data_IF_561663983213
#
_entry.id   IF_561663983213
#
_cell.length_a   1.000
_cell.length_b   1.000
_cell.length_c   1.000
_cell.angle_alpha   90.00
_cell.angle_beta   90.00
_cell.angle_gamma   90.00
#
_symmetry.space_group_name_H-M   'P 1'
#
loop_
_entity.id
_entity.type
_entity.pdbx_description
1 polymer ?
#
# COMPACT_ATOMS: atom_id res chain seq x y z
N UNK A 1 -62.58 51.30 -23.74
CA UNK A 1 -63.33 50.74 -23.11
C UNK A 1 -62.99 49.55 -23.25
N UNK A 2 -62.13 49.18 -22.50
CA UNK A 2 -61.39 47.66 -22.17
C UNK A 2 -62.00 46.21 -22.26
N UNK A 3 -61.84 45.79 -23.64
CA UNK A 3 -61.84 44.37 -23.32
C UNK A 3 -61.16 43.31 -22.37
N UNK A 4 -61.92 42.95 -21.25
CA UNK A 4 -61.38 42.08 -20.17
C UNK A 4 -61.69 40.66 -20.42
N UNK A 5 -60.41 40.14 -21.53
CA UNK A 5 -60.78 38.18 -21.78
C UNK A 5 -61.59 37.73 -20.33
N UNK A 6 -62.35 36.87 -20.83
CA UNK A 6 -63.19 36.02 -19.53
C UNK A 6 -62.53 34.59 -19.53
N UNK A 7 -61.38 34.49 -18.28
CA UNK A 7 -60.72 33.21 -18.44
C UNK A 7 -61.41 31.97 -18.26
N UNK A 8 -61.74 31.19 -19.18
CA UNK A 8 -62.19 29.80 -19.12
C UNK A 8 -61.86 29.08 -18.68
N UNK A 9 -62.01 28.90 -17.45
CA UNK A 9 -61.41 27.06 -17.05
C UNK A 9 -61.75 26.06 -17.59
N UNK A 10 -61.20 25.26 -18.78
CA UNK A 10 -61.37 23.98 -19.07
C UNK A 10 -61.26 22.66 -18.05
N UNK A 11 -60.41 22.66 -16.58
CA UNK A 11 -60.66 21.65 -15.96
C UNK A 11 -62.04 21.58 -15.18
N UNK A 12 -62.88 23.08 -15.49
CA UNK A 12 -64.28 22.76 -14.71
C UNK A 12 -65.13 22.42 -15.28
N UNK A 13 -65.43 22.60 -16.61
CA UNK A 13 -66.26 21.77 -17.88
C UNK A 13 -65.84 20.26 -18.09
N UNK A 14 -64.63 19.47 -17.82
CA UNK A 14 -63.99 18.23 -17.99
C UNK A 14 -64.77 17.33 -17.00
N UNK A 15 -64.90 18.21 -15.65
CA UNK A 15 -65.74 17.93 -14.55
C UNK A 15 -66.91 17.31 -14.37
N UNK A 16 -67.95 18.22 -15.08
CA UNK A 16 -69.02 18.56 -15.14
C UNK A 16 -69.58 17.26 -16.01
N UNK A 17 -69.03 17.08 -16.80
CA UNK A 17 -69.79 16.21 -18.82
C UNK A 17 -69.29 14.63 -18.19
N UNK A 18 -68.12 14.32 -17.56
CA UNK A 18 -67.71 12.65 -17.26
C UNK A 18 -68.61 11.96 -16.29
N UNK A 19 -70.04 12.71 -15.56
CA UNK A 19 -70.74 11.98 -14.82
C UNK A 19 -71.71 10.49 -15.25
N UNK A 20 -71.85 10.77 -16.83
CA UNK A 20 -72.72 10.06 -16.94
C UNK A 20 -71.70 8.52 -17.75
N UNK A 21 -70.56 8.53 -17.80
CA UNK A 21 -69.65 7.88 -18.76
C UNK A 21 -68.88 7.14 -17.29
N UNK A 22 -69.28 7.34 -16.16
CA UNK A 22 -68.31 6.95 -14.99
C UNK A 22 -68.37 5.61 -14.62
N UNK A 23 -69.34 4.98 -14.93
CA UNK A 23 -69.46 3.64 -14.10
C UNK A 23 -68.55 2.26 -15.25
N UNK A 24 -68.50 2.78 -16.50
CA UNK A 24 -67.49 2.38 -17.38
C UNK A 24 -66.12 2.83 -17.34
N UNK A 25 -65.58 3.32 -16.61
CA UNK A 25 -64.11 4.04 -16.95
C UNK A 25 -63.21 3.30 -15.44
N UNK A 26 -64.31 2.88 -14.45
CA UNK A 26 -63.49 2.37 -13.48
C UNK A 26 -63.09 0.61 -13.55
N UNK A 27 -63.50 0.06 -14.39
CA UNK A 27 -63.09 -1.20 -14.97
C UNK A 27 -61.59 -0.85 -15.92
N UNK A 28 -61.15 0.55 -16.28
CA UNK A 28 -60.23 0.59 -17.48
C UNK A 28 -59.21 0.91 -16.22
N UNK A 29 -59.67 1.71 -15.23
CA UNK A 29 -58.36 2.35 -14.18
C UNK A 29 -57.93 1.59 -13.43
N UNK A 30 -58.55 0.13 -13.11
CA UNK A 30 -57.57 -0.43 -12.55
C UNK A 30 -56.78 -1.87 -13.14
N UNK A 31 -57.18 -2.02 -14.54
CA UNK A 31 -56.61 -2.03 -15.15
C UNK A 31 -55.10 -1.68 -15.77
N UNK A 32 -55.02 -0.39 -15.76
CA UNK A 32 -53.80 0.46 -16.09
C UNK A 32 -53.33 0.48 -14.71
N UNK A 33 -53.47 0.77 -13.28
CA UNK A 33 -52.86 0.55 -12.43
C UNK A 33 -52.24 -0.95 -12.17
N UNK A 34 -52.59 -1.87 -12.56
CA UNK A 34 -52.17 -3.33 -11.92
C UNK A 34 -50.86 -3.32 -12.96
N UNK A 35 -51.09 -2.89 -14.22
CA UNK A 35 -50.04 -2.98 -15.78
C UNK A 35 -48.80 -2.21 -15.21
N UNK A 36 -49.24 -0.82 -14.27
CA UNK A 36 -48.07 0.07 -13.55
C UNK A 36 -47.30 -0.52 -12.46
N UNK A 37 -47.66 -1.59 -12.02
CA UNK A 37 -47.71 -2.08 -10.52
C UNK A 37 -46.71 -3.61 -11.03
N UNK A 38 -47.23 -3.70 -12.42
CA UNK A 38 -46.47 -5.47 -12.82
C UNK A 38 -45.16 -4.70 -13.35
N UNK A 39 -45.36 -3.58 -14.20
CA UNK A 39 -44.68 -2.78 -15.04
C UNK A 39 -43.01 -2.14 -14.18
N UNK A 40 -43.35 -1.60 -12.98
CA UNK A 40 -42.34 -1.33 -11.71
C UNK A 40 -41.82 -2.69 -11.17
N UNK A 41 -42.56 -3.44 -10.71
CA UNK A 41 -42.23 -4.51 -10.08
C UNK A 41 -41.22 -5.33 -10.88
N UNK A 42 -41.36 -5.83 -12.47
CA UNK A 42 -40.74 -5.97 -13.46
C UNK A 42 -38.94 -5.50 -13.38
N UNK A 43 -39.16 -3.73 -13.60
CA UNK A 43 -38.33 -3.53 -13.39
C UNK A 43 -37.15 -2.77 -12.23
N UNK A 44 -37.79 -3.10 -11.02
CA UNK A 44 -36.92 -3.12 -9.70
C UNK A 44 -36.26 -4.90 -9.89
N UNK A 45 -37.09 -5.90 -10.49
CA UNK A 45 -36.36 -7.21 -10.41
C UNK A 45 -35.24 -6.61 -11.58
N UNK A 46 -35.55 -6.48 -12.96
CA UNK A 46 -34.16 -6.36 -13.55
C UNK A 46 -33.04 -5.70 -13.04
N UNK A 47 -33.67 -4.82 -12.54
CA UNK A 47 -32.13 -3.93 -11.53
C UNK A 47 -31.56 -4.57 -10.51
N UNK A 48 -32.05 -5.46 -10.29
CA UNK A 48 -31.47 -6.19 -9.00
C UNK A 48 -30.64 -7.11 -9.47
N UNK A 49 -30.85 -8.13 -10.94
CA UNK A 49 -30.31 -8.71 -11.50
C UNK A 49 -29.36 -7.96 -12.03
N UNK A 50 -29.24 -7.00 -12.38
CA UNK A 50 -27.74 -6.32 -13.54
C UNK A 50 -27.14 -6.13 -12.54
N UNK A 51 -27.44 -5.36 -10.96
CA UNK A 51 -26.58 -5.10 -10.15
C UNK A 51 -26.08 -6.15 -9.36
N UNK A 52 -26.19 -8.07 -9.07
CA UNK A 52 -25.60 -8.71 -9.13
C UNK A 52 -24.99 -9.25 -9.62
N UNK A 53 -25.17 -9.42 -10.97
CA UNK A 53 -24.44 -9.92 -12.28
C UNK A 53 -23.30 -9.16 -12.64
N UNK A 54 -23.72 -7.34 -12.29
CA UNK A 54 -22.06 -6.70 -12.53
C UNK A 54 -21.00 -6.85 -10.81
N UNK A 55 -21.83 -7.19 -9.75
CA UNK A 55 -21.22 -7.48 -8.48
C UNK A 55 -20.45 -8.57 -8.91
N UNK A 56 -21.34 -10.00 -9.03
CA UNK A 56 -20.57 -11.19 -9.23
C UNK A 56 -19.80 -10.87 -10.58
N UNK A 57 -19.83 -10.31 -11.68
CA UNK A 57 -18.61 -10.18 -12.57
C UNK A 57 -17.27 -10.01 -11.75
N UNK A 58 -17.74 -8.41 -11.15
CA UNK A 58 -16.24 -7.67 -10.14
C UNK A 58 -15.47 -8.55 -9.70
N UNK A 59 -16.50 -9.25 -8.45
CA UNK A 59 -15.86 -10.43 -7.79
C UNK A 59 -15.32 -11.11 -8.54
N UNK A 60 -15.41 -11.89 -9.62
CA UNK A 60 -14.87 -12.65 -10.45
C UNK A 60 -13.24 -12.18 -10.86
N UNK A 61 -13.70 -10.97 -10.95
CA UNK A 61 -12.32 -10.15 -11.71
C UNK A 61 -11.21 -10.12 -10.74
N UNK A 62 -11.93 -9.80 -9.39
CA UNK A 62 -11.11 -9.50 -7.78
C UNK A 62 -10.83 -10.99 -8.30
N UNK A 63 -11.34 -11.99 -7.57
CA UNK A 63 -10.40 -13.46 -6.91
C UNK A 63 -9.50 -13.81 -8.49
N UNK A 64 -9.96 -13.77 -9.81
CA UNK A 64 -9.35 -13.85 -11.12
C UNK A 64 -7.37 -13.69 -10.67
N UNK A 65 -7.65 -11.92 -10.18
CA UNK A 65 -6.37 -11.30 -9.90
C UNK A 65 -6.03 -11.81 -8.62
N UNK A 66 -6.73 -12.05 -7.80
CA UNK A 66 -6.21 -12.82 -6.48
C UNK A 66 -5.25 -13.91 -6.65
N UNK A 67 -5.93 -15.18 -7.51
CA UNK A 67 -5.36 -16.00 -7.65
C UNK A 67 -4.44 -16.46 -8.93
N UNK A 68 -4.13 -14.83 -9.66
CA UNK A 68 -3.12 -14.76 -10.45
C UNK A 68 -2.12 -14.34 -9.63
N UNK A 69 -2.30 -13.41 -9.01
CA UNK A 69 -0.90 -13.21 -7.52
C UNK A 69 -0.40 -14.27 -7.07
N UNK A 70 -1.54 -15.15 -6.14
CA UNK A 70 -1.33 -16.18 -5.69
C UNK A 70 -0.11 -17.81 -6.52
N UNK A 71 -0.74 -17.44 -7.87
CA UNK A 71 0.61 -18.45 -8.80
C UNK A 71 1.80 -17.88 -8.82
N UNK A 72 2.17 -16.67 -8.60
CA UNK A 72 3.20 -15.56 -8.93
C UNK A 72 4.26 -16.34 -7.64
N UNK A 73 3.85 -16.18 -6.94
CA UNK A 73 4.14 -16.08 -5.27
C UNK A 73 4.82 -17.76 -4.51
N UNK A 74 3.78 -18.60 -5.29
CA UNK A 74 3.59 -19.88 -4.83
C UNK A 74 4.88 -20.68 -4.95
N UNK A 75 5.72 -20.30 -6.51
CA UNK A 75 7.23 -20.85 -6.08
C UNK A 75 8.11 -20.81 -5.08
N UNK A 76 7.90 -19.39 -4.33
CA UNK A 76 8.92 -19.64 -3.01
C UNK A 76 9.12 -20.66 -2.12
N UNK A 77 7.53 -21.81 -2.08
CA UNK A 77 6.93 -23.05 -1.47
C UNK A 77 8.43 -24.32 -1.61
N UNK A 78 8.55 -24.21 -3.47
CA UNK A 78 9.12 -25.00 -3.72
C UNK A 78 10.56 -25.00 -3.23
N UNK A 79 11.24 -25.59 -2.50
CA UNK A 79 12.83 -25.58 -2.32
C UNK A 79 13.94 -26.22 -3.61
N UNK A 80 13.37 -26.62 -4.42
CA UNK A 80 14.27 -27.02 -5.68
C UNK A 80 14.52 -25.88 -6.00
N UNK A 81 13.17 -25.03 -6.66
CA UNK A 81 13.37 -23.61 -7.31
C UNK A 81 13.95 -22.80 -6.88
N UNK A 82 13.42 -22.47 -5.64
CA UNK A 82 14.21 -21.60 -4.77
C UNK A 82 15.83 -21.21 -4.49
N UNK A 83 16.16 -23.22 -4.40
CA UNK A 83 17.37 -23.12 -4.60
C UNK A 83 18.42 -22.56 -5.78
N UNK A 84 17.62 -22.82 -7.01
CA UNK A 84 18.22 -22.95 -8.44
C UNK A 84 17.78 -21.61 -8.89
N UNK A 85 16.84 -20.87 -8.10
CA UNK A 85 16.68 -19.31 -8.36
C UNK A 85 17.68 -18.25 -8.65
N UNK A 86 17.77 -17.44 -9.34
CA UNK A 86 18.49 -16.07 -9.69
C UNK A 86 18.17 -15.29 -8.87
N UNK A 87 18.79 -14.23 -8.22
CA UNK A 87 18.53 -12.38 -7.73
C UNK A 87 16.95 -12.21 -8.32
N UNK A 88 16.96 -11.98 -9.77
CA UNK A 88 16.03 -11.37 -10.86
C UNK A 88 14.62 -11.84 -10.35
N UNK A 89 14.46 -13.42 -10.17
CA UNK A 89 13.82 -14.10 -10.55
C UNK A 89 12.91 -14.32 -8.88
N UNK A 90 13.73 -14.31 -7.37
CA UNK A 90 13.79 -14.31 -6.46
C UNK A 90 13.61 -12.96 -5.99
N UNK A 91 13.43 -11.70 -6.68
CA UNK A 91 12.93 -10.76 -6.44
C UNK A 91 11.37 -10.14 -7.05
N UNK A 92 11.42 -10.97 -8.39
CA UNK A 92 10.10 -10.75 -8.68
C UNK A 92 8.94 -11.58 -8.33
N UNK A 93 9.28 -13.03 -7.23
CA UNK A 93 8.60 -13.86 -6.52
C UNK A 93 8.15 -13.00 -4.92
N UNK A 94 9.46 -12.28 -5.12
CA UNK A 94 9.45 -11.19 -3.60
C UNK A 94 7.86 -10.26 -3.79
N UNK A 95 8.52 -9.58 -4.92
CA UNK A 95 7.20 -8.44 -5.62
C UNK A 95 5.97 -8.87 -5.54
N UNK A 96 6.08 -10.30 -6.09
CA UNK A 96 4.22 -10.61 -6.44
C UNK A 96 3.44 -10.93 -5.17
N UNK A 97 4.30 -11.31 -4.17
CA UNK A 97 3.84 -11.45 -2.72
C UNK A 97 3.94 -10.34 -1.93
N UNK A 98 4.57 -9.53 -1.71
CA UNK A 98 4.61 -8.20 -1.19
C UNK A 98 3.66 -7.30 -0.85
N UNK A 99 2.41 -6.98 -1.85
CA UNK A 99 1.37 -6.60 -1.48
C UNK A 99 0.09 -7.13 -0.81
N UNK A 100 0.07 -8.48 -0.57
CA UNK A 100 -0.24 -9.43 0.33
C UNK A 100 0.43 -9.46 1.80
N UNK A 101 1.13 -9.54 1.81
CA UNK A 101 1.91 -10.06 2.97
C UNK A 101 1.13 -9.57 4.52
N UNK A 102 0.49 -8.71 4.49
CA UNK A 102 -0.01 -8.06 5.57
C UNK A 102 -1.83 -8.85 5.80
N UNK A 103 -2.13 -9.56 4.79
CA UNK A 103 -3.64 -10.08 4.93
C UNK A 103 -2.86 -11.39 4.38
N UNK A 104 -2.50 -11.81 3.85
CA UNK A 104 -2.29 -13.42 3.19
C UNK A 104 -1.37 -13.94 4.29
N UNK A 105 -1.03 -14.53 5.27
CA UNK A 105 0.00 -15.12 5.99
C UNK A 105 0.71 -16.19 5.09
N UNK A 106 0.19 -16.68 3.89
CA UNK A 106 1.14 -17.59 3.39
C UNK A 106 1.94 -16.62 1.99
N UNK A 107 1.06 -15.73 1.61
CA UNK A 107 2.06 -14.56 0.97
C UNK A 107 3.40 -13.98 2.18
N UNK A 108 3.04 -13.60 3.65
CA UNK A 108 4.38 -13.31 4.49
C UNK A 108 5.23 -14.37 4.25
N UNK A 109 4.89 -15.86 4.78
CA UNK A 109 6.28 -16.59 4.35
C UNK A 109 6.84 -16.50 3.28
N UNK A 110 6.20 -16.79 1.77
CA UNK A 110 6.88 -16.78 0.57
C UNK A 110 7.87 -15.26 0.77
N UNK A 111 7.18 -14.08 0.75
CA UNK A 111 8.14 -12.84 1.22
C UNK A 111 9.34 -12.96 1.99
N UNK A 112 9.66 -13.86 2.70
CA UNK A 112 9.83 -13.94 3.93
C UNK A 112 11.02 -14.74 3.83
N UNK A 113 11.05 -16.14 2.91
CA UNK A 113 11.85 -17.18 1.91
C UNK A 113 12.36 -16.32 0.86
N UNK A 114 11.80 -15.67 0.52
CA UNK A 114 12.63 -15.10 -0.52
C UNK A 114 13.88 -14.03 -0.44
N UNK A 115 13.44 -13.83 1.18
CA UNK A 115 14.57 -12.68 1.45
C UNK A 115 15.59 -13.06 2.18
N UNK A 116 15.47 -14.30 2.62
CA UNK A 116 16.27 -15.39 2.96
C UNK A 116 17.62 -15.73 1.88
N UNK A 117 16.70 -16.49 0.83
CA UNK A 117 17.30 -16.33 -0.13
C UNK A 117 18.66 -15.33 -1.27
N UNK A 118 17.43 -14.08 -0.87
CA UNK A 118 18.58 -12.68 -1.17
C UNK A 118 19.72 -12.47 -0.16
N UNK A 119 19.46 -13.09 1.34
CA UNK A 119 20.47 -12.96 2.07
C UNK A 119 21.70 -13.84 1.43
N UNK A 120 21.63 -15.18 1.04
CA UNK A 120 22.06 -16.11 1.00
C UNK A 120 23.11 -15.79 -0.21
N UNK A 121 22.59 -14.81 -1.35
CA UNK A 121 22.56 -14.90 -2.37
C UNK A 121 23.82 -13.15 -2.60
N UNK A 122 23.15 -12.24 -1.86
CA UNK A 122 23.79 -10.92 -1.75
C UNK A 122 23.77 -10.25 -0.62
N UNK A 123 24.30 -10.63 0.21
CA UNK A 123 24.51 -10.35 1.77
C UNK A 123 25.06 -8.71 1.86
N UNK A 124 25.53 -7.97 0.83
CA UNK A 124 26.03 -6.72 0.92
C UNK A 124 24.66 -5.95 0.44
N UNK A 125 23.23 -6.23 -0.23
CA UNK A 125 21.96 -5.51 -0.56
C UNK A 125 21.57 -5.75 0.41
N UNK A 126 21.70 -7.00 1.01
CA UNK A 126 20.51 -7.41 2.30
C UNK A 126 20.76 -6.62 3.45
N UNK A 127 21.67 -6.12 3.59
CA UNK A 127 22.82 -5.08 5.16
C UNK A 127 22.39 -3.85 4.71
N UNK A 128 21.72 -3.20 3.43
CA UNK A 128 21.30 -2.79 3.16
C UNK A 128 19.87 -2.10 3.30
N UNK A 129 19.19 -3.29 3.25
CA UNK A 129 17.63 -3.86 3.50
C UNK A 129 17.49 -3.88 4.83
N UNK A 130 18.00 -4.29 5.62
CA UNK A 130 17.91 -4.57 7.00
C UNK A 130 17.98 -3.75 7.77
N UNK A 131 18.99 -2.61 7.14
CA UNK A 131 19.46 -1.13 8.40
C UNK A 131 18.18 -0.40 7.61
N UNK A 132 17.30 0.08 6.38
CA UNK A 132 16.37 0.31 6.52
C UNK A 132 15.06 -0.06 7.44
N UNK A 133 14.90 -1.55 7.36
CA UNK A 133 14.43 -1.59 8.42
C UNK A 133 14.47 -1.70 10.05
N UNK A 134 15.74 -1.76 10.21
CA UNK A 134 16.09 -1.17 11.31
C UNK A 134 15.37 0.52 11.84
N UNK A 135 15.50 1.16 10.49
CA UNK A 135 14.79 2.89 10.52
C UNK A 135 13.39 2.92 10.40
N UNK A 136 12.66 1.64 11.03
CA UNK A 136 11.25 1.55 10.62
C UNK A 136 10.61 1.91 9.46
N UNK A 137 11.43 2.10 8.18
CA UNK A 137 10.98 1.97 7.06
C UNK A 137 10.09 0.26 6.72
N UNK A 138 8.98 0.87 5.96
CA UNK A 138 8.13 -0.51 5.57
C UNK A 138 8.79 -1.34 4.54
N UNK A 139 8.08 -2.97 4.94
CA UNK A 139 9.24 -3.97 3.79
C UNK A 139 9.64 -3.54 2.75
N UNK A 140 8.39 -2.64 2.05
CA UNK A 140 8.44 -2.39 0.18
C UNK A 140 9.43 -1.40 -0.22
N UNK A 141 9.10 -0.20 0.23
CA UNK A 141 10.13 0.75 0.38
C UNK A 141 11.71 0.64 0.90
N UNK A 142 11.75 -0.12 2.15
CA UNK A 142 13.58 -0.75 2.44
C UNK A 142 13.80 -1.79 1.21
N UNK A 143 12.97 -2.21 0.38
CA UNK A 143 14.17 -3.45 -0.28
C UNK A 143 14.02 -2.06 -1.71
N UNK A 144 13.12 -1.34 -2.20
CA UNK A 144 13.28 -0.34 -3.25
C UNK A 144 14.38 0.26 -3.04
N UNK A 145 14.87 0.56 -2.01
CA UNK A 145 15.99 1.18 -1.61
C UNK A 145 17.13 0.93 -1.78
N UNK A 146 16.84 -0.51 -1.42
CA UNK A 146 18.25 -1.64 -1.44
C UNK A 146 18.43 -2.32 -2.79
N UNK A 147 16.98 -2.33 -4.01
CA UNK A 147 17.76 -2.29 -5.33
C UNK A 147 19.03 -1.97 -6.03
N UNK A 148 19.23 -0.89 -6.23
CA UNK A 148 20.34 -0.21 -6.66
C UNK A 148 21.29 -0.92 -5.82
N UNK A 149 21.42 -1.68 -4.68
CA UNK A 149 22.70 -2.46 -4.18
C UNK A 149 23.50 -3.89 -5.03
N UNK A 150 21.99 -4.30 -5.53
CA UNK A 150 21.99 -5.96 -6.14
C UNK A 150 22.77 -5.59 -7.67
N UNK A 151 22.99 -4.46 -8.06
CA UNK A 151 23.74 -4.52 -9.37
C UNK A 151 25.20 -4.03 -9.05
N UNK A 152 25.21 -4.05 -7.48
CA UNK A 152 26.82 -4.46 -7.99
C UNK A 152 27.42 -5.68 -7.23
N UNK A 153 28.74 -6.11 -7.12
CA UNK A 153 28.90 -7.34 -7.21
C UNK A 153 28.87 -7.91 -5.89
N UNK A 154 27.99 -9.26 -5.10
CA UNK A 154 27.50 -9.40 -4.07
C UNK A 154 28.89 -9.78 -3.17
N UNK A 155 29.94 -9.69 -3.40
CA UNK A 155 30.87 -9.72 -2.96
C UNK A 155 31.50 -8.98 -3.04
N UNK A 156 32.01 -7.42 -2.38
CA UNK A 156 32.55 -6.76 -2.59
C UNK A 156 34.27 -6.29 -1.85
N UNK A 157 34.06 -7.77 -1.50
CA UNK A 157 35.61 -7.99 -0.56
C UNK A 157 36.10 -9.56 -1.67
N UNK A 158 36.17 -9.27 -3.23
CA UNK A 158 36.92 -10.46 -3.73
C UNK A 158 38.46 -9.67 -3.91
N UNK A 159 39.55 -10.21 -3.57
CA UNK A 159 40.09 -10.64 -3.15
C UNK A 159 41.65 -10.71 -2.47
N UNK A 160 42.28 -10.81 -2.38
CA UNK A 160 43.43 -11.72 -1.18
C UNK A 160 42.99 -11.42 -0.09
N UNK A 161 43.02 -11.94 0.68
CA UNK A 161 43.06 -11.50 2.38
C UNK A 161 43.62 -10.27 2.36
N UNK A 162 43.36 -9.40 3.26
CA UNK A 162 44.32 -8.04 3.69
C UNK A 162 45.71 -8.52 3.85
N UNK A 163 46.44 -7.82 3.32
CA UNK A 163 47.98 -8.44 3.91
C UNK A 163 47.76 -8.48 5.64
N UNK A 164 48.55 -9.43 6.52
CA UNK A 164 47.87 -9.44 7.75
C UNK A 164 48.73 -8.25 8.43
N UNK A 165 48.20 -7.39 8.47
CA UNK A 165 48.82 -6.03 9.65
C UNK A 165 50.07 -6.45 10.15
N UNK A 166 51.33 -6.39 9.51
CA UNK A 166 52.16 -7.42 10.40
C UNK A 166 52.21 -6.79 12.15
N UNK A 167 51.99 -5.72 12.11
CA UNK A 167 51.50 -5.00 13.41
C UNK A 167 50.98 -5.69 14.43
N UNK A 168 49.70 -6.33 13.92
CA UNK A 168 48.47 -6.80 14.69
C UNK A 168 49.33 -8.76 15.38
N UNK A 169 50.30 -8.86 13.89
CA UNK A 169 50.44 -10.04 14.42
C UNK A 169 52.29 -10.24 15.43
N UNK A 170 53.01 -8.99 15.17
CA UNK A 170 54.32 -9.18 16.37
C UNK A 170 53.59 -8.88 17.43
N UNK A 171 53.34 -8.63 17.92
CA UNK A 171 52.51 -7.78 18.92
C UNK A 171 51.02 -7.36 19.64
N UNK A 172 49.96 -9.04 19.57
CA UNK A 172 49.13 -9.22 20.26
C UNK A 172 49.01 -8.41 21.73
N UNK A 173 50.08 -9.16 22.36
CA UNK A 173 50.19 -8.65 23.79
C UNK A 173 50.16 -7.07 24.11
N UNK A 174 51.20 -6.38 23.41
CA UNK A 174 51.19 -4.99 23.40
C UNK A 174 50.89 -4.18 22.56
N UNK A 175 49.10 -4.44 21.93
CA UNK A 175 48.25 -4.01 22.28
C UNK A 175 47.21 -3.98 23.15
N UNK A 176 47.42 -5.56 23.59
CA UNK A 176 46.44 -5.35 24.84
C UNK A 176 47.03 -4.62 26.21
N UNK A 177 48.28 -4.84 26.19
CA UNK A 177 49.02 -3.81 27.19
C UNK A 177 49.61 -2.69 26.76
N UNK A 178 49.15 -1.88 25.35
CA UNK A 178 49.49 -0.73 25.45
C UNK A 178 48.27 0.08 26.59
N UNK A 179 49.13 0.45 27.87
CA UNK A 179 48.04 1.30 29.05
C UNK A 179 47.87 2.27 27.47
N UNK A 180 46.58 1.99 27.70
CA UNK A 180 46.21 3.65 27.05
C UNK A 180 45.94 4.85 27.98
N UNK A 181 46.73 5.57 27.48
CA UNK A 181 46.83 6.40 29.09
C UNK A 181 45.94 7.21 29.53
N UNK A 182 44.96 6.92 29.01
CA UNK A 182 43.57 7.51 29.57
C UNK A 182 42.88 5.96 29.90
N UNK A 183 42.51 6.11 31.49
CA UNK A 183 41.19 4.53 31.83
C UNK A 183 39.78 5.74 31.39
N UNK A 184 39.06 5.19 30.98
CA UNK A 184 37.67 5.46 30.89
C UNK A 184 37.69 6.73 31.72
N UNK A 185 37.78 6.29 33.32
CA UNK A 185 37.82 6.76 34.75
C UNK A 185 38.27 8.78 34.07
N UNK A 186 39.71 8.39 33.15
CA UNK A 186 40.52 9.49 33.03
C UNK A 186 40.03 10.47 31.73
N UNK A 187 39.19 9.61 30.64
CA UNK A 187 38.84 10.34 29.61
C UNK A 187 37.38 11.41 30.26
N UNK A 188 36.50 10.72 31.05
CA UNK A 188 35.49 11.22 31.72
C UNK A 188 35.82 12.15 33.18
N UNK A 189 36.28 12.15 33.17
CA UNK A 189 37.85 13.45 34.31
C UNK A 189 38.09 14.47 33.47
N UNK A 190 38.46 14.21 32.72
CA UNK A 190 39.29 15.09 31.49
C UNK A 190 38.50 15.75 30.30
N UNK A 191 37.32 15.25 30.10
CA UNK A 191 36.47 16.02 29.47
C UNK A 191 35.90 17.11 29.33
N UNK A 192 36.19 18.07 29.08
CA UNK A 192 35.32 19.27 29.47
C UNK A 192 33.60 18.52 29.71
N UNK A 193 33.30 19.18 30.80
CA UNK A 193 32.33 18.94 30.96
C UNK A 193 30.95 19.94 30.45
N UNK A 194 30.98 19.23 28.99
CA UNK A 194 29.46 20.20 28.64
C UNK A 194 28.35 20.14 28.99
N UNK A 195 28.41 20.80 30.05
CA UNK A 195 26.96 21.58 30.51
C UNK A 195 25.80 21.76 28.84
N UNK A 196 25.56 20.43 28.55
CA UNK A 196 24.43 20.77 27.49
C UNK A 196 23.59 22.30 28.22
N UNK A 197 23.87 23.62 27.54
CA UNK A 197 23.18 24.65 28.58
C UNK A 197 21.78 24.25 28.30
N UNK A 198 20.75 23.79 29.50
CA UNK A 198 19.33 23.45 29.59
C UNK A 198 18.48 24.44 28.18
N UNK A 199 17.79 23.52 27.53
CA UNK A 199 16.87 24.64 26.39
C UNK A 199 16.83 25.59 25.85
N UNK A 200 17.88 26.49 24.88
CA UNK A 200 17.24 27.50 24.93
C UNK A 200 15.99 27.21 23.58
N UNK A 201 15.12 27.01 23.62
CA UNK A 201 13.86 26.74 22.85
C UNK A 201 14.20 27.57 21.60
N UNK A 202 13.53 26.75 20.35
CA UNK A 202 14.41 27.65 18.89
C UNK A 202 13.37 28.76 18.82
N UNK A 203 13.90 29.94 18.63
CA UNK A 203 13.36 31.36 18.22
C UNK A 203 12.37 30.66 16.84
N UNK A 204 11.53 31.21 17.18
CA UNK A 204 10.22 31.11 16.33
C UNK A 204 10.20 32.56 15.11
N UNK A 205 10.88 32.80 14.38
CA UNK A 205 11.17 33.90 13.15
C UNK A 205 10.04 34.50 12.93
N UNK A 206 9.47 35.46 12.95
CA UNK A 206 7.72 36.34 13.06
C UNK A 206 7.82 36.59 11.14
N UNK A 207 6.91 35.85 10.62
CA UNK A 207 6.85 35.84 9.33
C UNK A 207 7.19 37.69 9.01
N UNK A 208 7.57 37.71 7.47
CA UNK A 208 7.54 38.84 6.73
C UNK A 208 6.48 39.31 6.10
N UNK A 209 5.91 40.49 6.88
CA UNK A 209 4.81 41.29 6.18
C UNK A 209 4.85 41.58 4.79
N UNK A 210 4.60 40.51 3.42
CA UNK A 210 4.86 41.34 1.97
C UNK A 210 4.27 42.42 1.75
N UNK A 211 5.04 43.83 1.93
CA UNK A 211 3.98 45.18 1.26
C UNK A 211 3.63 45.18 0.04
N UNK A 212 2.40 45.16 -0.49
CA UNK A 212 1.51 45.10 -1.96
C UNK A 212 2.06 46.50 -2.28
N UNK A 213 2.58 46.49 -3.44
CA UNK A 213 2.93 47.44 -4.10
C UNK A 213 2.31 47.63 -5.37
#
# INVERSE_FOLDING_TARGET
MEHTPQYFDPLVEAAGQGVEQAVHLASVGAVAAQLLLQATTQRLLERATHERATQAELTRQQRAADQAGQRRWRSAFDRRWLAGADVPQVLGVWSAAAPYSASVPEAEQARLRCEVRLREQHPHAMGHYDRFRQADVAPVEAMQRALPFFARDPNVRTGYPPPPRRELLSHPARLAQGDFPYSIAHVVAAGPRTTLPAGRAPAVRPAVPMRCR
#
